data_IF_247672729111
#
_entry.id   IF_247672729111
#
_cell.length_a   1.000
_cell.length_b   1.000
_cell.length_c   1.000
_cell.angle_alpha   90.00
_cell.angle_beta   90.00
_cell.angle_gamma   90.00
#
_symmetry.space_group_name_H-M   'P 1'
#
loop_
_entity.id
_entity.type
_entity.pdbx_description
1 polymer ?
#
# COMPACT_ATOMS: atom_id res chain seq x y z
N UNK A 1 -13.07 -14.21 -7.81
CA UNK A 1 -12.98 -12.95 -8.26
C UNK A 1 -13.10 -12.14 -7.02
N UNK A 2 -12.01 -10.91 -7.22
CA UNK A 2 -12.03 -9.48 -6.31
C UNK A 2 -13.42 -8.80 -6.50
N UNK A 3 -13.64 -8.44 -5.15
CA UNK A 3 -14.54 -6.98 -5.07
C UNK A 3 -14.10 -6.07 -5.40
N UNK A 4 -14.25 -5.46 -6.08
CA UNK A 4 -14.19 -3.92 -6.44
C UNK A 4 -15.14 -3.13 -5.82
N UNK A 5 -14.87 -1.73 -4.71
CA UNK A 5 -15.88 -1.26 -3.67
C UNK A 5 -16.58 -0.13 -5.04
N UNK A 6 -17.77 0.51 -4.66
CA UNK A 6 -17.83 1.03 -5.47
C UNK A 6 -17.16 2.77 -5.63
N UNK A 7 -17.01 3.35 -6.92
CA UNK A 7 -15.74 4.74 -7.13
C UNK A 7 -17.12 5.45 -6.11
N UNK A 8 -16.26 6.58 -5.69
CA UNK A 8 -16.49 7.61 -4.80
C UNK A 8 -17.56 8.73 -5.83
N UNK A 9 -18.49 9.58 -4.98
CA UNK A 9 -19.51 10.32 -6.10
C UNK A 9 -19.21 11.96 -4.87
N UNK A 10 -19.16 12.99 -5.65
CA UNK A 10 -19.68 14.23 -4.62
C UNK A 10 -20.50 14.15 -3.50
N UNK A 11 -20.29 14.52 -2.31
CA UNK A 11 -21.44 14.04 -1.14
C UNK A 11 -20.46 12.87 -0.75
N UNK A 12 -20.61 12.01 -0.83
CA UNK A 12 -19.35 10.63 -0.22
C UNK A 12 -19.00 10.44 0.53
N UNK A 13 -19.02 10.16 2.03
CA UNK A 13 -18.08 9.82 3.20
C UNK A 13 -16.83 9.57 3.14
N UNK A 14 -15.64 10.62 3.40
CA UNK A 14 -14.56 9.41 3.64
C UNK A 14 -14.23 9.48 5.21
N UNK A 15 -14.29 8.95 5.74
CA UNK A 15 -13.76 8.44 7.04
C UNK A 15 -11.92 8.55 7.19
N UNK A 16 -11.80 9.39 8.47
CA UNK A 16 -10.36 9.24 8.33
C UNK A 16 -10.06 8.38 9.76
N UNK A 17 -9.08 7.81 9.89
CA UNK A 17 -8.89 6.92 11.07
C UNK A 17 -7.28 6.37 11.36
N UNK A 18 -6.59 6.35 12.15
CA UNK A 18 -5.05 6.24 12.66
C UNK A 18 -5.50 4.64 13.24
N UNK A 19 -5.32 3.31 12.47
CA UNK A 19 -5.20 2.29 13.18
C UNK A 19 -3.92 1.67 14.13
N UNK A 20 -2.90 2.77 12.79
CA UNK A 20 -1.38 2.32 13.68
C UNK A 20 -0.87 3.10 14.52
N UNK A 21 0.32 3.89 14.03
CA UNK A 21 0.92 4.68 14.42
C UNK A 21 0.30 6.44 14.65
N UNK A 22 0.60 7.15 15.85
CA UNK A 22 0.25 8.03 16.26
C UNK A 22 0.20 9.31 14.88
N UNK A 23 -0.92 10.02 14.59
CA UNK A 23 -1.03 11.50 14.14
C UNK A 23 -1.25 13.01 14.81
N UNK A 24 -0.58 13.77 14.66
CA UNK A 24 -1.18 14.99 15.00
C UNK A 24 -2.39 15.47 14.17
N UNK A 25 -3.43 16.13 14.66
CA UNK A 25 -4.84 16.22 13.32
C UNK A 25 -4.32 17.66 12.42
N UNK A 26 -3.50 18.60 13.06
CA UNK A 26 -2.64 19.08 12.64
C UNK A 26 -2.57 19.00 11.25
N UNK A 27 -1.71 17.82 11.11
CA UNK A 27 -1.06 17.12 10.16
C UNK A 27 -2.21 16.83 9.08
N UNK A 28 -3.12 16.67 9.30
CA UNK A 28 -4.19 15.89 8.40
C UNK A 28 -5.51 17.00 7.82
N UNK A 29 -5.37 18.43 8.28
CA UNK A 29 -5.68 19.18 8.04
C UNK A 29 -5.82 19.86 6.87
N UNK A 30 -4.36 19.66 6.30
CA UNK A 30 -4.79 19.90 4.50
C UNK A 30 -5.28 18.80 3.94
N UNK A 31 -5.38 17.55 3.88
CA UNK A 31 -5.82 16.51 3.82
C UNK A 31 -7.17 16.79 3.66
N UNK A 32 -7.78 16.69 5.13
CA UNK A 32 -9.36 17.53 4.97
C UNK A 32 -10.33 18.45 3.86
N UNK A 33 -9.21 19.51 4.34
CA UNK A 33 -9.63 20.36 3.61
C UNK A 33 -9.88 19.86 1.74
N UNK A 34 -8.78 19.15 1.64
CA UNK A 34 -8.45 18.70 -0.01
C UNK A 34 -9.21 17.99 -0.26
N UNK A 35 -9.80 17.23 0.63
CA UNK A 35 -10.66 15.78 -0.14
C UNK A 35 -12.19 16.75 -0.03
N UNK A 36 -12.50 17.50 1.38
CA UNK A 36 -13.61 17.94 0.78
C UNK A 36 -13.67 19.46 0.09
N UNK A 37 -12.98 19.91 -1.08
CA UNK A 37 -12.24 20.38 -2.08
C UNK A 37 -12.83 19.74 -2.97
N UNK A 38 -12.03 18.63 -3.08
CA UNK A 38 -12.97 17.61 -3.88
C UNK A 38 -13.88 17.30 -4.11
N UNK A 39 -15.30 17.74 -3.12
CA UNK A 39 -16.59 17.44 -3.01
C UNK A 39 -17.15 16.15 -2.00
N UNK A 40 -16.16 15.66 -1.28
CA UNK A 40 -16.47 14.61 -0.33
C UNK A 40 -16.75 15.34 1.04
N UNK A 41 -17.58 14.28 2.13
CA UNK A 41 -17.61 14.52 2.88
C UNK A 41 -15.96 14.15 3.85
N UNK A 42 -15.94 14.31 4.96
CA UNK A 42 -15.15 14.10 5.83
C UNK A 42 -15.46 13.72 7.48
N UNK A 43 -14.95 12.43 7.75
CA UNK A 43 -15.53 12.17 8.72
C UNK A 43 -13.99 12.00 9.71
N UNK A 44 -13.55 12.75 10.57
CA UNK A 44 -12.66 12.22 11.29
C UNK A 44 -12.42 11.52 12.70
N UNK A 45 -12.28 10.51 12.75
CA UNK A 45 -12.10 9.19 13.61
C UNK A 45 -11.19 9.96 15.26
N UNK A 46 -11.66 10.04 16.20
CA UNK A 46 -10.79 10.15 17.61
C UNK A 46 -9.50 9.33 17.74
N UNK A 47 -9.18 8.49 17.22
CA UNK A 47 -7.76 8.03 16.79
C UNK A 47 -6.67 9.04 16.08
N UNK A 48 -7.03 9.81 15.28
CA UNK A 48 -6.75 11.11 14.78
C UNK A 48 -6.51 11.87 15.99
N UNK A 49 -5.12 12.57 16.19
CA UNK A 49 -4.98 13.53 17.02
C UNK A 49 -5.09 13.09 18.24
N UNK A 50 -5.33 11.48 18.66
CA UNK A 50 -5.81 11.75 19.99
C UNK A 50 -4.75 11.77 20.75
N UNK A 51 -5.31 11.39 22.70
CA UNK A 51 -4.31 12.00 23.49
C UNK A 51 -3.44 11.03 23.58
N UNK A 52 -3.04 10.03 22.99
CA UNK A 52 -2.18 8.95 23.28
C UNK A 52 -0.77 9.54 23.61
N UNK A 53 -0.47 9.15 24.78
CA UNK A 53 1.32 9.73 24.81
C UNK A 53 1.98 8.86 24.38
N UNK A 54 2.10 7.68 23.61
CA UNK A 54 3.02 6.59 23.34
C UNK A 54 3.19 7.16 21.36
N UNK A 55 4.03 5.90 20.93
CA UNK A 55 3.73 5.63 19.34
C UNK A 55 2.45 5.37 18.76
N UNK A 56 1.83 4.68 19.63
CA UNK A 56 0.05 3.84 18.67
C UNK A 56 -0.63 5.62 19.07
N UNK A 57 -1.84 5.53 18.05
CA UNK A 57 -2.46 6.58 17.98
C UNK A 57 -3.98 6.24 18.86
N UNK A 58 -3.37 4.99 19.85
CA UNK A 58 -4.19 4.97 20.79
C UNK A 58 -4.45 3.42 21.34
N UNK A 59 -4.56 3.02 22.57
CA UNK A 59 -4.51 1.41 22.95
C UNK A 59 -5.20 0.40 21.95
N UNK A 60 -4.76 -0.37 21.63
CA UNK A 60 -5.23 -1.63 20.95
C UNK A 60 -7.02 -1.84 20.75
N UNK A 61 -7.32 -1.53 22.12
CA UNK A 61 -8.86 -1.66 21.86
C UNK A 61 -9.60 -0.36 20.87
N UNK A 62 -9.11 0.89 21.48
CA UNK A 62 -9.62 2.38 21.03
C UNK A 62 -9.27 2.13 19.42
N UNK A 63 -8.24 1.80 18.78
CA UNK A 63 -7.98 1.52 17.37
C UNK A 63 -8.67 0.37 16.89
N UNK A 64 -8.75 -0.68 17.40
CA UNK A 64 -10.02 -1.55 16.84
C UNK A 64 -11.06 -1.12 16.72
N UNK A 65 -11.71 -0.54 17.97
CA UNK A 65 -12.83 -0.20 18.15
C UNK A 65 -13.82 1.03 17.05
N UNK A 66 -12.58 1.85 16.90
CA UNK A 66 -12.95 2.51 16.01
C UNK A 66 -12.99 2.42 14.55
N UNK A 67 -11.68 1.61 13.71
CA UNK A 67 -11.53 0.72 12.71
C UNK A 67 -12.93 -0.17 12.35
N UNK A 68 -13.25 -0.69 13.63
CA UNK A 68 -14.52 -1.91 13.50
C UNK A 68 -15.74 -0.72 13.18
N UNK A 69 -15.79 0.09 13.90
CA UNK A 69 -16.81 1.11 13.73
C UNK A 69 -17.12 1.77 12.10
N UNK A 70 -15.92 1.62 11.65
CA UNK A 70 -15.77 3.36 10.20
C UNK A 70 -15.98 1.60 9.22
N UNK A 71 -15.46 0.24 9.48
CA UNK A 71 -16.06 -0.55 8.97
C UNK A 71 -17.49 -1.08 8.82
N UNK A 72 -17.90 -0.78 10.05
CA UNK A 72 -19.41 -1.26 10.18
C UNK A 72 -20.66 0.09 9.56
N UNK A 73 -19.91 1.17 9.32
CA UNK A 73 -20.76 2.25 8.93
C UNK A 73 -21.36 2.44 7.77
N UNK A 74 -22.43 2.14 7.58
CA UNK A 74 -23.22 1.79 5.93
C UNK A 74 -22.95 3.55 5.35
N UNK A 75 -22.85 4.68 5.78
CA UNK A 75 -22.64 6.10 5.40
C UNK A 75 -21.62 6.46 4.72
N UNK A 76 -20.44 5.59 5.38
CA UNK A 76 -18.88 5.85 4.89
C UNK A 76 -18.19 4.71 3.83
N UNK A 77 -18.34 5.35 2.45
CA UNK A 77 -18.13 5.07 1.66
C UNK A 77 -16.16 4.77 0.90
N UNK A 78 -15.72 5.21 2.36
CA UNK A 78 -14.21 5.06 1.81
C UNK A 78 -13.30 5.36 3.50
N UNK A 79 -12.18 4.32 3.63
CA UNK A 79 -11.67 4.78 4.94
C UNK A 79 -9.98 4.92 4.50
N UNK A 80 -9.70 6.14 4.72
CA UNK A 80 -8.26 7.04 4.61
C UNK A 80 -7.61 6.36 6.28
N UNK A 81 -6.82 5.49 6.10
CA UNK A 81 -5.60 5.69 7.52
C UNK A 81 -4.59 7.06 7.35
N UNK A 82 -4.93 7.79 8.53
CA UNK A 82 -4.13 8.71 8.34
C UNK A 82 -2.73 8.69 8.74
N UNK A 83 -2.26 7.44 9.19
CA UNK A 83 -0.64 7.43 9.56
C UNK A 83 -0.65 5.87 9.20
N UNK A 84 0.28 5.19 8.26
CA UNK A 84 0.68 3.79 8.92
C UNK A 84 2.00 3.53 10.56
N UNK A 85 2.86 2.76 9.85
CA UNK A 85 3.69 3.13 11.35
C UNK A 85 3.85 1.21 11.63
N UNK A 86 3.48 1.42 13.01
CA UNK A 86 3.26 -0.43 13.61
C UNK A 86 1.86 -0.14 14.44
N UNK A 87 1.24 -1.57 14.30
CA UNK A 87 -0.11 -1.89 15.30
C UNK A 87 -1.35 -2.01 14.38
N UNK A 88 -1.43 -2.45 12.98
CA UNK A 88 -2.16 -3.36 12.34
C UNK A 88 -2.20 -4.62 12.45
N UNK A 89 -1.45 -5.22 12.84
CA UNK A 89 -1.18 -6.55 12.85
C UNK A 89 -1.48 -7.11 14.04
N UNK A 90 -1.81 -5.95 15.17
CA UNK A 90 -2.20 -5.93 16.52
C UNK A 90 -3.28 -6.60 16.90
N UNK A 91 -4.46 -5.90 15.94
CA UNK A 91 -5.82 -5.84 16.35
C UNK A 91 -6.31 -6.77 14.93
N UNK A 92 -5.63 -7.21 13.89
CA UNK A 92 -6.55 -7.19 12.78
C UNK A 92 -7.28 -8.93 13.09
N UNK A 93 -6.92 -9.55 13.77
CA UNK A 93 -7.54 -11.04 13.91
C UNK A 93 -8.95 -10.87 14.92
N UNK A 94 -8.75 -9.49 15.31
CA UNK A 94 -10.45 -9.31 16.10
C UNK A 94 -11.18 -8.62 15.37
N UNK A 95 -10.86 -7.76 14.35
CA UNK A 95 -11.69 -7.23 13.23
C UNK A 95 -13.22 -8.00 12.82
N UNK A 96 -14.20 -8.06 12.88
CA UNK A 96 -15.27 -8.35 12.57
C UNK A 96 -15.83 -8.11 10.58
N UNK A 97 -15.09 -8.38 9.80
CA UNK A 97 -15.34 -8.33 8.43
C UNK A 97 -16.57 -8.76 8.10
N UNK A 98 -17.66 -9.25 8.51
CA UNK A 98 -18.74 -9.67 7.66
C UNK A 98 -19.49 -9.00 7.27
N UNK A 99 -20.01 -7.26 8.21
CA UNK A 99 -20.46 -6.51 6.86
C UNK A 99 -19.91 -5.48 6.26
N UNK A 100 -18.91 -5.85 6.11
CA UNK A 100 -18.08 -5.35 5.07
C UNK A 100 -17.60 -5.79 4.17
N UNK A 101 -17.92 -7.55 4.16
CA UNK A 101 -17.64 -8.47 2.86
C UNK A 101 -19.31 -8.16 2.43
N UNK A 102 -20.43 -7.53 2.82
CA UNK A 102 -21.19 -7.44 2.14
C UNK A 102 -21.95 -6.25 1.63
N UNK A 103 -21.04 -5.48 2.11
CA UNK A 103 -20.87 -3.58 1.88
C UNK A 103 -19.79 -3.53 1.70
N UNK A 104 -18.87 -3.53 0.74
CA UNK A 104 -17.61 -3.70 0.53
C UNK A 104 -17.29 -1.76 0.53
N UNK A 105 -16.24 -1.51 0.72
CA UNK A 105 -15.80 0.00 0.95
C UNK A 105 -14.39 0.72 0.51
N UNK A 106 -13.70 1.38 0.13
CA UNK A 106 -12.15 1.19 -0.10
C UNK A 106 -11.46 1.53 0.93
N UNK A 107 -10.64 0.62 1.18
CA UNK A 107 -9.41 1.21 2.47
C UNK A 107 -8.11 1.49 1.91
N UNK A 108 -7.62 3.03 1.93
CA UNK A 108 -6.84 3.65 2.00
C UNK A 108 -5.36 4.33 2.81
N UNK A 109 -4.45 3.46 1.69
CA UNK A 109 -2.70 3.92 3.29
C UNK A 109 -1.83 3.01 2.33
N UNK A 110 -0.88 2.98 3.25
CA UNK A 110 0.26 2.51 3.06
C UNK A 110 1.18 1.78 3.71
N UNK A 111 2.50 1.13 3.58
CA UNK A 111 3.08 1.07 5.11
C UNK A 111 2.70 -0.48 5.99
N UNK A 112 2.13 0.32 7.12
CA UNK A 112 1.82 -0.72 8.05
C UNK A 112 0.29 -1.20 7.92
N UNK A 113 -0.32 -0.21 6.34
CA UNK A 113 -1.81 -0.62 6.22
C UNK A 113 -1.37 -1.85 5.17
N UNK A 114 -0.50 -2.17 4.60
CA UNK A 114 -0.40 -3.43 3.69
C UNK A 114 -0.76 -4.56 4.63
N UNK A 115 -1.04 -4.16 5.99
CA UNK A 115 -1.81 -5.79 6.78
C UNK A 115 -3.31 -5.65 6.39
N UNK A 116 -3.49 -4.50 6.23
CA UNK A 116 -5.18 -4.47 6.45
C UNK A 116 -5.57 -4.65 4.59
N UNK A 117 -4.51 -4.19 3.68
CA UNK A 117 -4.61 -4.79 1.83
C UNK A 117 -4.39 -6.43 1.93
N UNK A 118 -3.49 -6.84 2.25
CA UNK A 118 -3.61 -8.09 2.51
C UNK A 118 -4.46 -9.22 3.07
N UNK A 119 -4.89 -8.57 3.89
CA UNK A 119 -6.08 -9.41 4.78
C UNK A 119 -7.45 -9.21 4.09
N UNK A 120 -7.98 -7.99 3.57
CA UNK A 120 -8.51 -7.80 2.87
C UNK A 120 -9.11 -8.60 1.51
N UNK A 121 -7.41 -8.49 0.91
CA UNK A 121 -7.34 -9.16 -0.14
C UNK A 121 -7.50 -10.64 -0.62
N UNK A 122 -7.07 -11.15 0.91
CA UNK A 122 -6.93 -12.75 0.79
C UNK A 122 -8.43 -13.29 1.77
N UNK A 123 -9.05 -13.17 2.89
CA UNK A 123 -9.88 -13.34 3.38
C UNK A 123 -11.53 -12.62 2.91
N UNK A 124 -11.38 -11.37 2.64
CA UNK A 124 -12.60 -10.70 2.51
C UNK A 124 -13.25 -10.59 0.30
N UNK A 125 -11.72 -10.88 -0.33
CA UNK A 125 -11.80 -10.98 -2.20
C UNK A 125 -12.41 -9.70 -1.97
N UNK A 126 -11.37 -8.51 -1.36
CA UNK A 126 -12.23 -7.39 -2.32
C UNK A 126 -10.89 -6.44 -2.49
N UNK A 127 -11.17 -5.65 -3.41
CA UNK A 127 -9.63 -4.40 -3.68
C UNK A 127 -9.52 -3.36 -2.55
N UNK A 128 -8.56 -3.13 -2.21
CA UNK A 128 -8.24 -1.78 -1.76
C UNK A 128 -7.05 -0.84 -2.42
N UNK A 129 -6.93 0.20 -1.69
CA UNK A 129 -5.41 1.41 -2.51
C UNK A 129 -4.34 1.43 -1.96
N UNK A 130 -3.67 0.93 -1.96
CA UNK A 130 -2.24 1.92 -1.95
C UNK A 130 -1.73 2.72 -2.12
N UNK A 131 -1.98 3.83 -1.23
CA UNK A 131 -2.05 4.94 -1.52
C UNK A 131 -1.01 6.10 -0.57
N UNK A 132 -0.99 7.63 -1.10
CA UNK A 132 -0.07 8.20 0.24
C UNK A 132 -1.03 8.75 1.06
N UNK A 133 -1.06 8.88 2.17
CA UNK A 133 -2.06 8.43 3.41
C UNK A 133 -1.67 10.76 3.63
N UNK A 134 -2.23 11.17 5.09
CA UNK A 134 -2.87 12.40 5.10
C UNK A 134 -1.67 13.59 4.94
N UNK A 135 -0.46 13.03 5.36
CA UNK A 135 0.93 13.47 5.68
C UNK A 135 1.23 14.42 4.26
N UNK A 136 0.89 13.19 3.17
CA UNK A 136 1.45 13.44 1.76
C UNK A 136 0.62 14.78 1.26
N UNK A 137 -0.01 15.60 1.85
CA UNK A 137 -1.41 16.68 0.92
C UNK A 137 -0.76 17.90 1.48
N UNK A 138 0.21 17.84 2.60
CA UNK A 138 1.58 19.15 2.86
C UNK A 138 2.05 19.68 2.18
N UNK A 139 2.05 20.62 2.19
CA UNK A 139 3.33 21.71 1.44
C UNK A 139 3.17 21.45 0.29
N UNK A 140 2.50 21.91 -1.00
CA UNK A 140 2.02 21.77 -2.03
C UNK A 140 1.43 20.17 -2.60
N UNK A 141 1.55 18.93 -1.76
CA UNK A 141 1.45 17.69 -1.65
C UNK A 141 0.64 17.43 -2.59
N UNK A 142 -0.88 18.51 -2.08
CA UNK A 142 -2.11 18.27 -2.74
C UNK A 142 -2.25 17.80 -4.33
N UNK A 143 -1.18 18.73 -4.93
CA UNK A 143 -1.43 19.13 -6.40
C UNK A 143 -0.30 18.27 -7.25
N UNK A 144 0.42 17.77 -6.44
CA UNK A 144 1.22 16.67 -6.94
C UNK A 144 0.59 15.31 -7.63
N UNK A 145 1.24 15.07 -8.77
CA UNK A 145 0.59 13.72 -9.49
C UNK A 145 0.53 12.66 -8.58
N UNK A 146 1.00 12.00 -7.28
CA UNK A 146 0.81 11.53 -6.42
C UNK A 146 -0.14 11.12 -5.86
N UNK A 147 -0.97 12.05 -5.25
CA UNK A 147 -1.77 12.66 -4.95
C UNK A 147 -3.03 12.53 -5.74
N UNK A 148 -2.72 13.42 -6.89
CA UNK A 148 -4.13 13.79 -7.83
C UNK A 148 -4.21 12.09 -8.27
N UNK A 149 -3.14 11.42 -8.37
CA UNK A 149 -3.88 9.64 -8.76
C UNK A 149 -4.53 9.46 -8.13
N UNK A 150 -4.47 9.20 -6.56
CA UNK A 150 -5.33 9.01 -5.58
C UNK A 150 -6.83 9.35 -5.94
N UNK A 151 -6.98 10.99 -6.58
CA UNK A 151 -8.03 11.18 -6.45
C UNK A 151 -8.98 10.97 -8.00
N UNK A 152 -8.30 10.52 -9.31
CA UNK A 152 -8.51 10.23 -10.32
C UNK A 152 -9.24 8.57 -9.65
N UNK A 153 -8.44 8.05 -9.27
CA UNK A 153 -9.12 6.70 -8.43
C UNK A 153 -10.15 6.19 -7.92
N UNK A 154 -10.34 7.14 -6.92
CA UNK A 154 -11.42 7.81 -5.92
C UNK A 154 -12.61 7.66 -7.21
N UNK A 155 -12.56 8.55 -8.25
CA UNK A 155 -13.49 9.06 -9.07
C UNK A 155 -13.73 7.70 -10.14
N UNK A 156 -13.13 6.50 -10.17
CA UNK A 156 -13.26 5.66 -11.23
C UNK A 156 -12.75 5.66 -12.68
N UNK A 157 -11.58 6.64 -12.66
CA UNK A 157 -10.89 6.86 -13.73
C UNK A 157 -9.41 5.55 -13.28
N UNK A 158 -9.78 5.08 -14.98
CA UNK A 158 -8.32 4.42 -15.01
C UNK A 158 -6.98 5.19 -15.44
N UNK A 159 -6.04 4.49 -14.41
CA UNK A 159 -4.86 5.27 -14.23
C UNK A 159 -3.98 4.83 -15.14
N UNK A 160 -2.77 5.25 -15.91
CA UNK A 160 -1.50 4.94 -16.86
C UNK A 160 -0.51 5.45 -16.29
N UNK A 161 0.67 4.77 -15.55
CA UNK A 161 1.69 5.12 -14.69
C UNK A 161 3.09 4.91 -15.90
N UNK A 162 4.12 5.46 -15.58
CA UNK A 162 5.38 5.29 -16.16
C UNK A 162 6.75 5.64 -15.10
N UNK A 163 7.42 5.40 -15.49
CA UNK A 163 8.81 5.60 -15.12
C UNK A 163 10.25 5.52 -16.17
N UNK A 164 11.25 5.75 -15.95
CA UNK A 164 12.78 5.79 -16.94
C UNK A 164 12.75 3.97 -16.71
N UNK A 165 13.96 3.49 -17.18
CA UNK A 165 14.04 2.07 -17.40
C UNK A 165 15.14 2.20 -16.27
N UNK A 166 15.82 1.00 -16.07
CA UNK A 166 16.92 0.70 -14.72
C UNK A 166 17.70 -0.37 -15.32
N UNK A 167 19.11 -0.63 -15.37
CA UNK A 167 19.67 -1.57 -15.71
C UNK A 167 19.37 -2.79 -15.04
N UNK A 168 18.71 -2.72 -14.24
CA UNK A 168 18.30 -4.27 -13.66
C UNK A 168 17.02 -4.88 -14.04
N UNK A 169 16.10 -3.86 -14.53
CA UNK A 169 14.98 -4.58 -15.62
C UNK A 169 15.19 -5.79 -16.05
N UNK A 170 14.19 -6.70 -16.23
CA UNK A 170 13.70 -7.58 -17.21
C UNK A 170 12.59 -7.18 -18.02
N UNK A 171 13.17 -7.48 -18.91
CA UNK A 171 12.08 -6.59 -20.14
C UNK A 171 11.08 -7.73 -20.53
N UNK A 172 9.51 -7.30 -20.79
CA UNK A 172 8.50 -8.13 -21.36
C UNK A 172 7.39 -7.27 -21.20
N UNK A 173 6.30 -8.12 -21.35
CA UNK A 173 4.69 -7.75 -20.77
C UNK A 173 4.34 -9.10 -20.43
N UNK A 174 3.39 -8.50 -19.52
CA UNK A 174 2.68 -9.13 -18.54
C UNK A 174 1.37 -8.72 -18.15
N UNK A 175 0.38 -9.05 -17.60
CA UNK A 175 -1.28 -8.29 -17.61
C UNK A 175 -1.19 -9.73 -16.43
N UNK A 176 -1.97 -9.21 -15.34
CA UNK A 176 -2.30 -10.14 -13.52
C UNK A 176 -2.58 -8.83 -12.89
N UNK A 177 -3.56 -9.60 -11.67
CA UNK A 177 -3.84 -8.55 -10.57
C UNK A 177 -2.90 -8.29 -9.76
N UNK A 178 -2.87 -7.11 -9.50
CA UNK A 178 -1.36 -6.28 -8.43
C UNK A 178 -1.50 -6.69 -7.07
N UNK A 179 -0.88 -7.24 -6.52
CA UNK A 179 -0.64 -6.81 -4.90
C UNK A 179 0.65 -6.78 -4.51
N UNK A 180 0.63 -6.59 -3.46
CA UNK A 180 1.95 -6.42 -3.08
C UNK A 180 1.82 -5.28 -1.55
N UNK A 181 2.45 -4.36 -1.98
CA UNK A 181 3.07 -3.15 0.04
C UNK A 181 4.31 -3.19 0.35
N UNK A 182 4.28 -3.19 1.82
CA UNK A 182 5.46 -2.98 2.70
C UNK A 182 6.15 -4.40 2.56
N UNK A 183 7.26 -4.72 2.18
CA UNK A 183 8.10 -6.06 2.07
C UNK A 183 8.27 -6.38 3.77
N UNK A 184 8.55 -5.81 4.39
CA UNK A 184 8.99 -6.37 5.79
C UNK A 184 7.32 -6.54 6.24
N UNK A 185 6.63 -5.98 6.05
CA UNK A 185 5.06 -6.66 6.48
C UNK A 185 4.26 -7.85 5.57
N UNK A 186 4.95 -7.60 4.28
CA UNK A 186 4.51 -9.35 3.63
C UNK A 186 5.29 -10.41 4.06
N UNK A 187 6.73 -10.21 4.33
CA UNK A 187 7.14 -11.40 5.08
C UNK A 187 6.84 -11.82 6.69
N UNK A 188 6.31 -10.70 7.06
CA UNK A 188 6.28 -10.84 8.67
C UNK A 188 4.39 -11.44 8.33
N UNK A 189 3.65 -11.37 7.50
CA UNK A 189 2.53 -12.36 7.34
C UNK A 189 2.65 -13.03 6.73
N UNK A 190 3.72 -13.61 6.38
CA UNK A 190 4.05 -15.20 5.70
C UNK A 190 3.32 -15.75 6.84
N UNK A 191 2.44 -17.30 6.09
CA UNK A 191 1.80 -18.49 7.50
C UNK A 191 0.44 -17.70 8.03
N UNK A 192 0.31 -16.92 7.78
CA UNK A 192 -1.22 -15.92 8.85
C UNK A 192 -2.22 -16.00 8.06
N UNK A 193 -3.35 -15.41 8.58
CA UNK A 193 -4.75 -15.68 7.42
C UNK A 193 -4.27 -14.82 6.35
N UNK A 194 -4.17 -13.28 6.85
CA UNK A 194 -3.16 -12.11 5.95
C UNK A 194 -2.52 -13.04 4.69
N UNK A 195 -1.63 -13.68 5.03
CA UNK A 195 -0.63 -14.36 3.84
C UNK A 195 -1.49 -14.26 2.09
N UNK A 196 -1.01 -13.79 0.81
CA UNK A 196 -0.91 -13.62 0.28
C UNK A 196 -0.40 -14.89 -0.52
N UNK A 197 -1.34 -15.16 -1.56
CA UNK A 197 -1.26 -16.05 -3.23
C UNK A 197 -0.85 -14.66 -3.99
N UNK A 198 0.52 -14.87 -4.49
CA UNK A 198 1.22 -14.10 -5.56
C UNK A 198 1.35 -14.91 -6.93
N UNK A 199 1.12 -16.03 -7.16
CA UNK A 199 0.64 -17.14 -7.97
C UNK A 199 0.32 -16.45 -9.31
N UNK A 200 0.88 -16.04 -10.83
CA UNK A 200 0.30 -15.46 -11.53
C UNK A 200 -0.01 -14.07 -11.51
N UNK A 201 0.13 -13.26 -10.02
CA UNK A 201 -0.07 -11.79 -9.80
C UNK A 201 1.08 -11.01 -10.50
N UNK A 202 0.89 -10.17 -10.70
CA UNK A 202 1.83 -8.53 -10.37
C UNK A 202 2.08 -8.31 -8.94
N UNK A 203 3.21 -8.39 -8.18
CA UNK A 203 3.77 -8.33 -7.13
C UNK A 203 5.08 -7.29 -7.33
N UNK A 204 4.39 -6.21 -6.52
CA UNK A 204 5.29 -4.89 -6.10
C UNK A 204 5.71 -5.13 -4.56
N UNK A 205 6.66 -4.57 -4.11
CA UNK A 205 7.77 -4.04 -3.15
C UNK A 205 7.73 -3.21 -3.30
N UNK A 206 8.10 -2.22 -2.06
CA UNK A 206 8.90 -1.14 -1.37
C UNK A 206 8.87 -1.70 0.05
N UNK A 207 10.14 -0.53 0.68
CA UNK A 207 10.42 -0.38 2.31
C UNK A 207 10.75 1.05 2.43
N UNK A 208 11.08 1.11 3.88
CA UNK A 208 11.71 1.96 4.28
C UNK A 208 12.67 1.93 5.70
N UNK A 209 14.10 2.46 5.94
CA UNK A 209 14.31 2.41 7.46
C UNK A 209 14.92 1.25 7.63
N UNK A 210 15.33 0.05 6.71
CA UNK A 210 15.66 -0.81 7.10
C UNK A 210 17.42 -0.99 6.37
N UNK A 211 18.31 -2.50 7.46
CA UNK A 211 19.20 -2.12 6.92
C UNK A 211 19.26 -3.14 5.68
N UNK A 212 20.25 -3.35 4.67
CA UNK A 212 20.42 -4.36 3.55
C UNK A 212 20.32 -5.52 3.80
N UNK A 213 20.78 -6.10 4.89
CA UNK A 213 20.93 -7.45 5.24
C UNK A 213 19.73 -7.71 5.72
N UNK A 214 18.85 -7.23 6.30
CA UNK A 214 17.26 -7.03 6.89
C UNK A 214 16.45 -7.74 5.60
N UNK A 215 16.59 -6.31 4.54
CA UNK A 215 16.12 -6.55 3.28
C UNK A 215 16.48 -7.84 2.88
N UNK A 216 17.56 -8.01 2.51
CA UNK A 216 17.91 -9.25 1.97
C UNK A 216 17.26 -10.93 2.45
N UNK A 217 17.33 -10.65 3.87
CA UNK A 217 16.89 -11.87 4.74
C UNK A 217 15.25 -11.98 4.28
N UNK A 218 14.36 -10.73 4.57
CA UNK A 218 13.04 -10.82 3.72
C UNK A 218 12.55 -11.13 2.77
N UNK A 219 13.85 -10.72 1.28
CA UNK A 219 13.48 -11.26 0.21
C UNK A 219 13.90 -12.98 0.31
N UNK A 220 14.51 -13.23 0.98
CA UNK A 220 15.26 -14.79 1.14
C UNK A 220 13.64 -15.68 1.60
N UNK A 221 13.33 -14.67 2.52
CA UNK A 221 11.99 -15.50 3.00
C UNK A 221 11.13 -15.56 1.89
N UNK A 222 10.75 -14.94 1.48
CA UNK A 222 9.63 -14.65 0.20
C UNK A 222 9.92 -15.60 -0.59
N UNK A 223 11.31 -15.94 -1.16
CA UNK A 223 11.74 -16.64 -1.81
C UNK A 223 11.59 -18.16 -1.61
N UNK A 224 11.82 -18.40 -0.18
CA UNK A 224 11.78 -19.66 0.55
C UNK A 224 10.29 -19.89 0.67
N UNK A 225 9.02 -19.43 1.26
CA UNK A 225 8.07 -19.59 0.54
C UNK A 225 7.24 -19.68 -0.42
N UNK A 226 7.85 -19.50 -1.49
CA UNK A 226 7.50 -19.56 -3.17
C UNK A 226 6.95 -18.31 -3.63
N UNK A 227 6.84 -17.16 -2.75
CA UNK A 227 6.03 -15.89 -3.00
C UNK A 227 6.88 -15.10 -4.51
N UNK A 228 7.95 -15.95 -4.68
CA UNK A 228 8.47 -15.33 -6.27
C UNK A 228 8.02 -16.39 -7.26
N UNK A 229 7.48 -17.60 -7.06
CA UNK A 229 7.07 -18.36 -8.15
C UNK A 229 5.94 -17.97 -8.94
N UNK A 230 6.48 -18.00 -9.99
CA UNK A 230 5.44 -17.82 -11.14
C UNK A 230 4.25 -16.60 -10.95
N UNK A 231 4.94 -15.58 -10.91
CA UNK A 231 5.17 -14.39 -11.28
C UNK A 231 4.30 -14.00 -12.35
N UNK A 232 3.00 -13.15 -12.40
CA UNK A 232 2.84 -12.75 -13.93
C UNK A 232 4.15 -11.56 -14.30
N UNK A 233 4.37 -10.21 -12.72
CA UNK A 233 5.67 -9.81 -12.88
C UNK A 233 5.80 -9.25 -11.61
N UNK A 234 6.87 -8.52 -11.44
CA UNK A 234 7.85 -8.01 -10.57
C UNK A 234 7.64 -6.82 -10.44
N UNK A 235 7.28 -5.82 -9.90
CA UNK A 235 7.61 -4.24 -9.57
C UNK A 235 8.24 -4.39 -8.02
N UNK A 236 9.59 -3.80 -8.31
CA UNK A 236 10.41 -2.77 -7.34
C UNK A 236 10.46 -1.34 -7.45
N UNK A 237 9.83 -1.18 -5.97
CA UNK A 237 9.38 0.46 -5.85
C UNK A 237 10.72 1.08 -5.31
N UNK A 238 10.23 2.07 -4.45
CA UNK A 238 11.48 2.73 -3.89
C UNK A 238 11.85 1.79 -2.31
N UNK A 239 12.94 1.73 -2.32
CA UNK A 239 13.59 1.29 -1.13
C UNK A 239 14.46 2.72 -0.23
N UNK A 240 13.95 3.58 0.85
CA UNK A 240 13.96 4.76 1.40
C UNK A 240 15.00 4.10 2.83
N UNK A 241 15.58 5.75 3.15
CA UNK A 241 16.26 5.68 4.41
C UNK A 241 17.16 4.30 5.02
N UNK A 242 17.20 3.20 3.58
CA UNK A 242 18.08 2.01 3.88
C UNK A 242 19.51 2.23 4.83
N UNK A 243 20.16 1.55 5.25
CA UNK A 243 21.09 1.80 6.14
C UNK A 243 21.75 0.79 5.83
N UNK A 244 23.13 0.51 6.42
CA UNK A 244 24.12 -0.58 6.42
C UNK A 244 24.85 -0.50 7.60
N UNK A 245 25.58 -1.83 8.10
CA UNK A 245 26.00 -2.15 9.07
C UNK A 245 27.74 -1.36 9.06
N UNK A 246 28.30 -1.01 10.46
CA UNK A 246 29.73 -0.83 10.39
C UNK A 246 30.91 -1.55 10.09
N UNK A 247 30.20 -2.70 9.46
CA UNK A 247 30.97 -3.69 8.54
C UNK A 247 30.04 -3.53 7.54
N UNK A 248 30.46 -2.82 5.79
CA UNK A 248 29.74 -3.26 4.77
C UNK A 248 29.29 -4.63 4.47
N UNK A 249 28.05 -4.23 4.18
CA UNK A 249 27.24 -5.59 4.00
C UNK A 249 27.49 -6.24 2.58
N UNK A 250 28.71 -5.42 1.82
CA UNK A 250 28.83 -5.43 0.12
C UNK A 250 28.17 -5.81 -0.91
N UNK A 251 26.77 -5.10 -1.08
CA UNK A 251 26.26 -5.11 -1.91
C UNK A 251 25.20 -3.73 -1.69
N UNK A 252 25.53 -3.15 -2.83
CA UNK A 252 24.28 -1.90 -2.65
C UNK A 252 22.84 -2.38 -2.91
N UNK A 253 21.60 -1.75 -2.25
CA UNK A 253 20.15 -2.61 -2.18
C UNK A 253 19.61 -2.68 -3.64
N UNK A 254 19.86 -2.44 -4.60
CA UNK A 254 19.80 -3.12 -6.17
C UNK A 254 20.45 -4.05 -6.13
N UNK A 255 21.48 -3.78 -5.97
CA UNK A 255 22.39 -5.00 -5.86
C UNK A 255 22.01 -6.48 -5.36
N UNK A 256 21.87 -6.08 -4.15
CA UNK A 256 21.17 -7.40 -3.45
C UNK A 256 19.60 -7.97 -3.86
N UNK A 257 18.50 -6.50 -4.06
CA UNK A 257 17.73 -7.52 -4.55
C UNK A 257 17.61 -8.08 -6.01
N UNK A 258 18.53 -7.59 -6.77
CA UNK A 258 18.69 -8.14 -8.15
C UNK A 258 19.62 -9.69 -8.58
N UNK A 259 20.31 -9.83 -7.68
CA UNK A 259 20.83 -11.22 -7.45
C UNK A 259 19.95 -12.29 -6.81
N UNK A 260 19.13 -11.43 -5.94
CA UNK A 260 17.97 -12.61 -6.09
C UNK A 260 17.21 -12.70 -6.95
N UNK A 261 16.43 -12.36 -7.98
CA UNK A 261 15.36 -11.90 -8.47
C UNK A 261 16.17 -12.18 -10.22
N UNK A 262 17.16 -12.26 -10.12
CA UNK A 262 17.69 -11.93 -11.90
C UNK A 262 17.78 -13.43 -12.57
N UNK A 263 17.33 -14.52 -11.50
CA UNK A 263 17.19 -15.72 -12.16
C UNK A 263 15.25 -15.66 -12.82
N UNK A 264 14.01 -15.22 -12.66
CA UNK A 264 13.09 -15.36 -13.01
C UNK A 264 12.62 -14.65 -14.09
N UNK A 265 12.02 -15.24 -15.10
CA UNK A 265 11.73 -15.31 -16.60
C UNK A 265 10.57 -14.10 -16.69
N UNK A 266 9.81 -13.69 -15.63
CA UNK A 266 8.53 -12.78 -15.78
C UNK A 266 9.46 -11.18 -16.04
N UNK A 267 8.65 -10.14 -16.36
CA UNK A 267 8.92 -8.56 -16.36
C UNK A 267 9.71 -8.30 -15.13
N UNK A 268 10.36 -7.68 -14.72
CA UNK A 268 10.62 -7.35 -13.66
C UNK A 268 11.31 -5.26 -13.73
N UNK A 269 10.82 -4.57 -12.73
CA UNK A 269 10.89 -3.17 -13.04
C UNK A 269 11.50 -2.32 -11.83
N UNK A 270 12.33 -1.75 -11.82
CA UNK A 270 13.11 -1.18 -10.51
C UNK A 270 12.61 0.04 -10.61
N UNK A 271 12.85 1.01 -9.73
CA UNK A 271 12.70 2.25 -9.03
C UNK A 271 11.16 2.54 -9.87
N UNK A 272 10.13 1.76 -9.75
CA UNK A 272 8.76 1.94 -9.85
C UNK A 272 8.34 3.77 -8.98
N UNK A 273 7.58 4.24 -9.16
CA UNK A 273 7.58 5.48 -8.50
C UNK A 273 6.15 5.20 -7.42
N UNK A 274 6.51 4.13 -5.83
CA UNK A 274 6.05 3.76 -4.97
C UNK A 274 6.34 3.25 -4.18
N UNK A 275 6.63 4.36 -2.71
CA UNK A 275 7.90 4.25 -2.06
C UNK A 275 7.09 5.20 -0.80
N UNK A 276 8.41 4.76 0.70
CA UNK A 276 7.56 5.87 1.72
C UNK A 276 8.41 7.57 1.02
N UNK A 277 9.18 7.92 0.20
CA UNK A 277 9.14 9.55 -0.44
C UNK A 277 7.99 9.88 -0.84
N UNK A 278 8.15 11.12 -1.55
CA UNK A 278 7.20 11.96 -1.99
C UNK A 278 6.57 10.80 -3.50
N UNK A 279 7.64 9.98 -3.87
CA UNK A 279 6.72 9.39 -5.39
C UNK A 279 6.14 7.94 -4.55
N UNK A 280 4.84 8.52 -4.54
CA UNK A 280 4.13 6.96 -4.62
C UNK A 280 2.41 7.51 -5.05
N UNK A 281 2.29 6.35 -6.19
CA UNK A 281 1.49 6.54 -6.65
C UNK A 281 0.43 5.39 -6.43
N UNK A 282 -1.08 6.15 -6.61
CA UNK A 282 -2.29 5.40 -5.41
C UNK A 282 -2.21 4.00 -6.49
N UNK A 283 -2.13 2.96 -6.03
CA UNK A 283 -2.50 1.71 -6.84
C UNK A 283 -3.73 0.78 -6.17
N UNK A 284 -4.57 0.08 -7.06
CA UNK A 284 -5.65 -1.00 -6.70
C UNK A 284 -5.27 -2.32 -6.65
N UNK A 285 -5.07 -2.32 -4.78
CA UNK A 285 -4.89 -3.76 -4.55
C UNK A 285 -5.74 -4.62 -5.26
N UNK A 286 -5.41 -5.87 -5.94
CA UNK A 286 -6.61 -6.73 -6.75
C UNK A 286 -7.05 -6.23 -7.89
N UNK A 287 -6.97 -4.95 -8.48
CA UNK A 287 -7.29 -4.56 -9.42
C UNK A 287 -6.08 -5.55 -10.71
N UNK A 288 -6.34 -5.43 -12.04
CA UNK A 288 -6.13 -6.19 -12.85
C UNK A 288 -5.00 -4.80 -13.65
N UNK A 289 -3.60 -5.25 -14.14
CA UNK A 289 -2.94 -4.04 -14.36
C UNK A 289 -1.98 -4.91 -15.82
N UNK A 290 -2.06 -4.08 -16.68
CA UNK A 290 -0.50 -5.08 -17.43
C UNK A 290 0.70 -3.89 -17.27
N UNK A 291 1.63 -4.49 -17.04
CA UNK A 291 2.78 -3.95 -16.84
C UNK A 291 3.64 -4.30 -18.42
N UNK A 292 4.48 -3.41 -19.08
CA UNK A 292 5.37 -3.21 -19.80
C UNK A 292 6.54 -2.80 -19.56
N UNK A 293 7.46 -3.69 -19.49
CA UNK A 293 8.59 -3.45 -18.85
C UNK A 293 9.60 -3.21 -20.60
N UNK A 294 10.01 -2.02 -21.21
CA UNK A 294 10.63 -1.92 -22.06
C UNK A 294 12.19 -1.17 -22.04
N UNK A 295 13.08 -0.78 -23.24
CA UNK A 295 14.36 -0.59 -23.15
C UNK A 295 14.43 0.35 -22.56
N UNK A 296 13.46 1.56 -22.54
CA UNK A 296 13.62 3.29 -22.32
C UNK A 296 12.94 3.48 -21.47
N UNK A 297 11.60 2.47 -21.30
CA UNK A 297 10.11 3.03 -20.10
C UNK A 297 9.57 1.74 -19.78
N UNK A 298 9.37 2.24 -18.64
CA UNK A 298 8.31 1.52 -17.97
C UNK A 298 6.73 1.92 -17.69
N UNK A 299 5.87 0.70 -18.23
CA UNK A 299 4.54 1.29 -18.16
C UNK A 299 3.15 0.11 -17.37
N UNK A 300 2.67 1.16 -16.49
CA UNK A 300 2.24 -0.08 -15.63
C UNK A 300 0.15 0.42 -16.10
N UNK A 301 -0.36 0.12 -16.70
CA UNK A 301 -1.47 0.38 -16.76
C UNK A 301 -2.96 -0.48 -16.35
N UNK A 302 -3.66 0.24 -15.93
CA UNK A 302 -5.10 -0.38 -15.10
C UNK A 302 -6.05 -0.78 -16.59
N UNK A 303 -6.55 -2.01 -15.84
CA UNK A 303 -7.43 -2.67 -17.07
C UNK A 303 -8.85 -2.26 -17.01
#
# INVERSE_FOLDING_TARGET
MIKIPPYLKKGDTIGITCPAGFMAKEKAQKCTDTLQQWGYQVMAGKTLGSNSPNYFSGTDEERLNELQAMLDDDSIHAILCGRGGYGAGRIIDQLDFKKFKRKPKWIIGFSDITVLHTHVFTTCKTASIHAPMAAAFNDGGAENEYVQSLKRMLAGKKNKYSCAANIHNSQGTATGELVGGNLSLLAHLTGTPSDINTKNKILFIEDIGEYIYSIDRMLYQLKRSGKFDNLAGLIIGGFTDIKDTDRPFGKTMDGAIYAIVKDYTYPICFHFPVSHGTENYALKIGGVYTLAVGKNKIVLSEQ
#
